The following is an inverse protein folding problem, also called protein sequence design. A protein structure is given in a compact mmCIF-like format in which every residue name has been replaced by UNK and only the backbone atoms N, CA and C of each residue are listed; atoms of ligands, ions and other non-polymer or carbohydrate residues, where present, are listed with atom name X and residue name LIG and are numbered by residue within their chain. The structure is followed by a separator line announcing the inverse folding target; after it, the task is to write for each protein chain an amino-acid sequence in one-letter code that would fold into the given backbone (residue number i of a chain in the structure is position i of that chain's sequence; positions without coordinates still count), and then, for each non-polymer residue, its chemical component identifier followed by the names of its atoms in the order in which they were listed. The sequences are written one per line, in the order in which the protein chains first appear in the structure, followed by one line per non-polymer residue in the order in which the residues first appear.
data_IF_655347927873
#
_entry.id   IF_655347927873
#
_cell.length_a   1.000
_cell.length_b   1.000
_cell.length_c   1.000
_cell.angle_alpha   90.00
_cell.angle_beta   90.00
_cell.angle_gamma   90.00
#
_symmetry.space_group_name_H-M   'P 1'
#
loop_
_entity.id
_entity.type
_entity.pdbx_description
1 polymer ?
#
# COMPACT_ATOMS: atom_id res chain seq x y z
N UNK A 1 -11.50 -4.93 15.17
CA UNK A 1 -11.72 -5.90 13.87
C UNK A 1 -12.22 -5.45 12.64
N UNK A 2 -12.07 -6.31 11.99
CA UNK A 2 -12.55 -5.98 10.54
C UNK A 2 -12.34 -7.79 9.40
N UNK A 3 -13.07 -7.73 8.74
CA UNK A 3 -13.20 -8.60 7.97
C UNK A 3 -13.74 -7.80 6.47
N UNK A 4 -13.25 -8.64 5.55
CA UNK A 4 -13.95 -9.13 3.64
C UNK A 4 -13.91 -10.64 3.56
N UNK A 5 -15.12 -10.68 2.94
CA UNK A 5 -15.54 -11.15 2.41
C UNK A 5 -15.11 -11.45 0.93
N UNK A 6 -14.50 -12.56 0.32
CA UNK A 6 -13.94 -12.88 -1.09
C UNK A 6 -14.70 -13.80 -1.24
N UNK A 7 -15.22 -13.88 -2.35
CA UNK A 7 -16.01 -14.35 -3.23
C UNK A 7 -15.29 -15.12 -5.07
N UNK A 8 -15.37 -16.11 -5.07
CA UNK A 8 -14.91 -16.20 -6.87
C UNK A 8 -16.21 -15.65 -7.47
N UNK A 9 -15.79 -14.52 -8.34
CA UNK A 9 -16.49 -13.77 -9.12
C UNK A 9 -16.26 -14.24 -10.62
N UNK A 10 -16.99 -14.07 -11.65
CA UNK A 10 -17.16 -14.11 -12.59
C UNK A 10 -17.82 -13.18 -13.08
N UNK A 11 -17.28 -11.31 -12.58
CA UNK A 11 -18.47 -10.47 -13.47
C UNK A 11 -18.41 -9.62 -12.45
N UNK A 12 -18.24 -9.79 -11.04
CA UNK A 12 -18.51 -8.66 -10.31
C UNK A 12 -17.87 -7.40 -10.53
N UNK A 13 -19.04 -6.14 -10.20
CA UNK A 13 -18.23 -4.87 -10.14
C UNK A 13 -17.14 -4.64 -8.66
N UNK A 14 -16.08 -4.47 -8.95
CA UNK A 14 -14.95 -4.56 -7.77
C UNK A 14 -13.31 -4.72 -8.26
N UNK A 15 -12.34 -5.16 -7.19
CA UNK A 15 -11.47 -5.22 -7.84
C UNK A 15 -11.09 -7.07 -7.39
N UNK A 16 -10.00 -7.74 -7.79
CA UNK A 16 -9.38 -8.81 -7.58
C UNK A 16 -8.38 -8.62 -6.84
N UNK A 17 -8.20 -9.61 -5.93
CA UNK A 17 -6.46 -9.87 -5.46
C UNK A 17 -6.06 -10.27 -6.54
N UNK A 18 -4.63 -9.88 -7.04
CA UNK A 18 -3.96 -10.54 -8.23
C UNK A 18 -2.94 -11.10 -7.95
N UNK A 19 -2.20 -10.82 -6.54
CA UNK A 19 -0.80 -11.37 -6.41
C UNK A 19 -0.90 -10.82 -4.72
N UNK A 20 0.11 -11.37 -4.24
CA UNK A 20 0.53 -11.21 -2.45
C UNK A 20 2.33 -11.78 -2.41
N UNK A 21 2.87 -10.93 -1.83
CA UNK A 21 4.09 -10.71 -1.15
C UNK A 21 3.86 -10.69 0.19
N UNK A 22 4.92 -11.76 0.76
CA UNK A 22 5.30 -11.79 2.02
C UNK A 22 6.42 -12.14 2.30
N UNK A 23 6.89 -11.35 3.22
CA UNK A 23 8.68 -11.18 3.86
C UNK A 23 8.88 -10.86 5.27
N UNK A 24 9.82 -11.24 5.72
CA UNK A 24 9.94 -11.08 6.91
C UNK A 24 11.28 -10.29 7.48
N UNK A 25 11.72 -8.86 8.22
CA UNK A 25 13.02 -8.59 8.08
C UNK A 25 13.38 -9.14 8.83
N UNK A 26 13.44 -9.91 9.93
CA UNK A 26 14.01 -10.92 10.90
C UNK A 26 15.28 -10.09 11.82
N UNK A 27 15.08 -8.81 11.62
CA UNK A 27 16.38 -7.87 12.52
C UNK A 27 15.96 -7.69 13.69
N UNK A 28 14.49 -6.94 14.04
CA UNK A 28 14.58 -6.22 15.27
C UNK A 28 13.08 -6.42 15.66
N UNK A 29 12.35 -7.18 17.33
CA UNK A 29 11.14 -7.04 17.32
C UNK A 29 10.42 -6.28 17.43
N UNK A 30 10.52 -4.89 16.90
CA UNK A 30 9.74 -3.65 16.58
C UNK A 30 9.87 -2.58 15.87
N UNK A 31 11.17 -3.02 15.34
CA UNK A 31 11.84 -1.38 13.78
C UNK A 31 11.85 -2.57 13.15
N UNK A 32 11.47 -1.64 11.79
CA UNK A 32 11.50 -1.88 10.44
C UNK A 32 13.01 -2.25 10.21
N UNK A 33 13.44 -2.62 9.38
CA UNK A 33 14.87 -2.56 7.97
C UNK A 33 14.76 -1.28 7.78
N UNK A 34 16.06 -0.60 8.22
CA UNK A 34 16.49 0.95 7.81
C UNK A 34 16.37 0.82 6.19
N UNK A 35 16.96 -0.50 5.90
CA UNK A 35 17.24 -0.43 4.24
C UNK A 35 15.63 -0.98 3.54
N UNK A 36 14.72 -1.48 3.94
CA UNK A 36 13.46 -1.75 3.72
C UNK A 36 13.46 -2.82 2.62
N UNK A 37 14.86 -3.96 2.47
CA UNK A 37 14.87 -4.42 2.01
C UNK A 37 13.89 -5.71 1.53
N UNK A 38 13.28 -5.94 2.89
CA UNK A 38 12.44 -7.23 2.62
C UNK A 38 11.45 -6.53 2.62
N UNK A 39 10.85 -5.09 2.46
CA UNK A 39 9.24 -4.47 2.12
C UNK A 39 9.19 -4.71 0.46
N UNK A 40 10.69 -4.04 0.03
CA UNK A 40 10.86 -4.01 -1.45
C UNK A 40 10.55 -5.31 -2.07
N UNK A 41 11.29 -6.92 -1.08
CA UNK A 41 11.16 -7.56 -2.11
C UNK A 41 9.45 -8.15 -1.97
N UNK A 42 8.99 -7.90 -0.92
CA UNK A 42 7.21 -7.83 -0.75
C UNK A 42 6.24 -7.84 -2.04
N UNK A 43 6.78 -6.05 -2.17
CA UNK A 43 6.40 -5.81 -2.99
C UNK A 43 6.95 -6.04 -4.50
N UNK A 44 7.63 -6.68 -4.86
CA UNK A 44 8.00 -7.31 -6.30
C UNK A 44 7.51 -8.69 -6.47
N UNK A 45 7.59 -9.80 -5.02
CA UNK A 45 6.95 -10.44 -5.09
C UNK A 45 5.50 -10.28 -5.72
N UNK A 46 4.45 -9.33 -5.06
CA UNK A 46 3.27 -9.19 -5.00
C UNK A 46 2.96 -8.82 -6.75
N UNK A 47 3.86 -7.79 -7.20
CA UNK A 47 3.92 -7.39 -8.05
C UNK A 47 3.87 -8.62 -9.66
N UNK A 48 5.20 -9.42 -9.37
CA UNK A 48 5.46 -10.65 -9.95
C UNK A 48 4.43 -11.59 -10.12
N UNK A 49 3.64 -12.21 -9.14
CA UNK A 49 2.47 -13.03 -8.59
C UNK A 49 1.48 -12.34 -9.29
N UNK A 50 0.93 -11.59 -9.60
CA UNK A 50 -0.19 -10.49 -10.52
C UNK A 50 0.25 -10.35 -11.42
N UNK A 51 1.41 -10.26 -11.90
CA UNK A 51 1.58 -10.50 -13.46
C UNK A 51 1.56 -9.05 -13.99
N UNK A 52 2.15 -8.18 -13.63
CA UNK A 52 2.25 -6.62 -13.98
C UNK A 52 3.51 -5.67 -13.43
N UNK A 53 3.77 -4.62 -14.23
CA UNK A 53 4.92 -3.99 -14.58
C UNK A 53 4.73 -3.12 -13.05
N UNK A 54 5.91 -2.66 -12.17
CA UNK A 54 5.56 -1.10 -11.23
C UNK A 54 5.08 0.17 -11.78
N UNK A 55 5.36 0.43 -13.45
CA UNK A 55 4.04 0.66 -13.93
C UNK A 55 3.15 1.21 -14.35
N UNK A 56 2.16 -0.22 -14.19
CA UNK A 56 0.64 -0.41 -14.07
C UNK A 56 0.38 -0.49 -12.82
N UNK A 57 0.67 0.07 -11.67
CA UNK A 57 0.55 0.53 -10.29
C UNK A 57 -0.41 2.01 -10.30
N UNK A 58 -1.60 2.24 -10.11
CA UNK A 58 -1.66 3.96 -10.31
C UNK A 58 -2.27 4.07 -8.85
N UNK A 59 -2.10 3.30 -7.57
CA UNK A 59 -2.16 3.76 -6.05
C UNK A 59 -1.24 2.96 -5.18
N UNK A 60 -0.54 3.50 -4.22
CA UNK A 60 -0.17 2.60 -2.94
C UNK A 60 -0.64 3.24 -2.13
N UNK A 61 -1.77 2.04 -1.42
CA UNK A 61 -1.98 2.68 0.16
C UNK A 61 -1.11 2.03 1.27
N UNK A 62 -0.38 2.87 1.79
CA UNK A 62 0.52 2.70 2.35
C UNK A 62 0.48 2.17 3.69
N UNK A 63 1.10 1.55 4.43
CA UNK A 63 1.46 1.16 5.91
C UNK A 63 1.10 2.38 6.63
N UNK A 64 2.34 3.70 6.25
CA UNK A 64 2.07 4.74 7.05
C UNK A 64 1.83 5.18 7.99
N UNK A 65 2.97 4.90 8.62
CA UNK A 65 2.65 4.87 10.40
C UNK A 65 2.30 6.26 10.97
N UNK A 66 3.17 7.17 10.33
CA UNK A 66 3.53 8.66 10.84
C UNK A 66 4.38 8.49 11.76
N UNK A 67 5.70 7.46 12.03
CA UNK A 67 6.56 7.37 12.52
C UNK A 67 7.76 7.88 11.43
N UNK A 68 9.12 8.56 11.97
CA UNK A 68 10.15 8.52 10.67
C UNK A 68 11.14 7.11 10.86
N UNK A 69 11.07 6.20 11.04
CA UNK A 69 11.41 4.91 10.87
C UNK A 69 10.73 4.23 10.21
N UNK A 70 9.23 4.13 10.27
CA UNK A 70 8.51 3.31 9.21
C UNK A 70 8.56 3.98 7.67
N UNK A 71 8.53 5.08 7.99
CA UNK A 71 8.32 6.42 6.48
C UNK A 71 9.40 6.39 5.80
N UNK A 72 10.70 6.65 6.42
CA UNK A 72 11.92 6.34 5.55
C UNK A 72 11.80 5.35 5.28
N UNK A 73 12.14 4.07 6.04
CA UNK A 73 11.59 2.69 5.24
C UNK A 73 10.74 2.22 4.08
N UNK A 74 9.66 2.59 4.44
CA UNK A 74 8.72 2.55 4.18
C UNK A 74 8.88 3.02 2.02
N UNK A 75 9.46 4.09 2.63
CA UNK A 75 9.63 5.46 0.96
C UNK A 75 11.06 4.90 0.29
N UNK A 76 11.74 4.34 0.99
CA UNK A 76 13.03 3.99 0.07
C UNK A 76 12.37 2.58 -0.66
N UNK A 77 11.67 1.68 0.12
CA UNK A 77 11.01 0.45 -0.89
C UNK A 77 10.53 0.99 -1.77
N UNK A 78 9.35 1.93 -2.09
CA UNK A 78 8.79 2.18 -3.11
C UNK A 78 9.23 3.56 -3.66
N UNK A 79 10.47 4.07 -3.66
CA UNK A 79 11.43 4.84 -4.54
C UNK A 79 12.56 3.56 -5.54
N UNK A 80 12.62 2.70 -4.97
CA UNK A 80 13.64 1.01 -4.90
C UNK A 80 12.80 0.48 -6.35
N UNK A 81 10.89 0.65 -5.95
CA UNK A 81 10.31 -0.13 -7.08
C UNK A 81 9.53 0.71 -7.87
N UNK A 82 9.07 1.75 -7.67
CA UNK A 82 8.55 2.89 -8.62
C UNK A 82 9.19 3.91 -9.26
N UNK A 83 10.38 4.18 -8.59
CA UNK A 83 10.86 5.59 -8.79
C UNK A 83 10.42 6.62 -8.05
N UNK A 84 11.11 7.71 -8.13
CA UNK A 84 10.91 9.03 -7.32
C UNK A 84 9.85 9.70 -8.10
N UNK A 85 9.07 9.62 -6.69
CA UNK A 85 7.38 10.51 -7.08
C UNK A 85 6.64 10.04 -8.38
N UNK A 86 6.59 8.62 -8.73
CA UNK A 86 6.18 8.29 -10.14
C UNK A 86 4.05 7.62 -9.70
N UNK A 87 4.35 7.31 -8.56
CA UNK A 87 2.78 6.67 -8.29
C UNK A 87 2.67 7.26 -7.20
N UNK A 88 0.99 7.80 -7.25
CA UNK A 88 0.33 8.66 -5.93
C UNK A 88 0.16 7.13 -4.43
N UNK A 89 0.48 7.86 -3.41
CA UNK A 89 0.75 7.33 -2.12
C UNK A 89 -0.38 7.96 -1.08
N UNK A 90 -1.13 7.05 -0.45
CA UNK A 90 -1.76 7.29 0.54
C UNK A 90 -1.77 6.55 1.85
N UNK A 91 -2.20 7.13 2.70
CA UNK A 91 -2.20 6.59 4.08
C UNK A 91 -3.62 6.94 4.83
N UNK A 92 -4.56 6.28 5.82
CA UNK A 92 -5.66 6.46 6.42
C UNK A 92 -4.85 6.41 7.55
N UNK A 93 -4.45 6.36 8.02
CA UNK A 93 -3.91 6.27 9.38
C UNK A 93 -4.13 7.49 10.65
N UNK A 94 -3.94 8.68 9.58
CA UNK A 94 -3.85 9.98 10.01
C UNK A 94 -5.05 10.16 10.34
N UNK A 95 -6.52 9.61 9.91
CA UNK A 95 -7.90 9.72 9.93
C UNK A 95 -8.62 9.13 10.90
N UNK A 96 -7.97 7.53 11.23
CA UNK A 96 -8.49 6.47 11.79
C UNK A 96 -7.89 5.87 12.74
N UNK A 97 -6.39 6.38 12.98
CA UNK A 97 -5.52 5.80 13.82
C UNK A 97 -5.12 4.91 13.56
N UNK A 98 -4.17 3.96 13.92
CA UNK A 98 -3.50 2.90 14.02
C UNK A 98 -4.11 1.62 14.41
N UNK A 99 -4.99 1.03 13.59
CA UNK A 99 -5.95 -0.27 14.14
C UNK A 99 -5.25 -1.51 14.08
N UNK A 100 -3.74 -1.78 13.99
CA UNK A 100 -3.12 -2.66 14.38
C UNK A 100 -3.63 -4.04 13.72
N UNK A 101 -3.66 -4.93 13.94
CA UNK A 101 -4.31 -6.37 13.27
C UNK A 101 -5.29 -5.77 11.99
N UNK A 102 -6.38 -4.80 12.63
CA UNK A 102 -7.34 -4.76 11.33
C UNK A 102 -6.53 -3.47 10.14
N UNK A 103 -5.47 -3.00 10.53
CA UNK A 103 -4.56 -2.37 9.55
C UNK A 103 -4.49 -2.52 7.95
N UNK A 104 -4.25 -3.90 7.84
CA UNK A 104 -4.17 -4.09 6.49
C UNK A 104 -5.31 -5.02 5.71
N UNK A 105 -6.73 -4.72 6.25
CA UNK A 105 -7.44 -4.81 5.93
C UNK A 105 -8.58 -3.54 5.53
N UNK A 106 -7.95 -2.83 6.16
CA UNK A 106 -8.77 -1.41 6.06
C UNK A 106 -7.50 -0.70 4.47
N UNK A 107 -6.60 -0.57 5.03
CA UNK A 107 -5.41 -0.53 3.55
C UNK A 107 -6.45 -1.63 2.22
N UNK A 108 -6.65 -2.80 2.48
CA UNK A 108 -7.66 -3.38 1.40
C UNK A 108 -8.43 -2.60 0.84
N UNK A 109 -9.44 -2.66 1.70
CA UNK A 109 -11.16 -1.59 1.38
C UNK A 109 -10.75 -0.39 0.38
N UNK A 110 -9.68 0.54 1.62
CA UNK A 110 -9.32 1.66 0.75
C UNK A 110 -8.82 1.86 -0.21
N UNK A 111 -7.91 0.27 -0.85
CA UNK A 111 -7.22 0.44 -1.89
C UNK A 111 -8.30 -0.01 -3.31
N UNK A 112 -9.36 -1.07 -3.14
CA UNK A 112 -10.43 -1.41 -3.62
C UNK A 112 -11.31 -0.33 -4.18
N UNK A 113 -12.18 0.59 -2.69
CA UNK A 113 -12.91 1.87 -3.39
C UNK A 113 -11.64 2.95 -3.79
N UNK A 114 -10.46 2.64 -3.68
CA UNK A 114 -10.07 3.82 -5.04
C UNK A 114 -10.19 3.43 -6.54
N UNK A 115 -9.95 2.35 -6.50
CA UNK A 115 -10.27 1.80 -7.91
C UNK A 115 -11.55 1.64 -8.48
N UNK A 116 -12.53 1.28 -7.60
CA UNK A 116 -13.61 1.32 -8.50
C UNK A 116 -14.21 2.87 -8.46
N UNK A 117 -14.43 4.13 -7.54
CA UNK A 117 -14.46 5.04 -7.63
C UNK A 117 -13.45 6.17 -8.45
N UNK A 118 -12.05 5.57 -8.08
CA UNK A 118 -11.42 6.62 -9.00
C UNK A 118 -10.54 7.77 -8.30
N UNK A 119 -10.96 7.39 -6.93
CA UNK A 119 -10.21 8.57 -5.87
C UNK A 119 -9.45 8.09 -5.40
N UNK A 120 -8.27 8.51 -5.45
CA UNK A 120 -7.51 8.24 -3.97
C UNK A 120 -7.46 9.47 -2.67
N UNK A 121 -8.00 9.21 -1.54
CA UNK A 121 -8.60 9.60 -0.61
C UNK A 121 -6.37 10.26 0.18
N UNK A 122 -7.20 11.51 0.37
CA UNK A 122 -6.40 12.54 1.08
C UNK A 122 -5.54 11.80 1.93
N UNK A 123 -4.47 11.64 2.58
CA UNK A 123 -3.46 11.37 3.30
C UNK A 123 -3.69 12.47 4.58
N UNK A 124 -3.81 12.27 5.74
CA UNK A 124 -3.59 13.58 6.82
C UNK A 124 -2.21 13.20 7.78
N UNK A 125 -1.15 13.92 7.49
CA UNK A 125 0.37 13.87 7.75
C UNK A 125 0.29 13.94 9.13
N UNK A 126 1.51 13.20 10.26
CA UNK A 126 1.92 13.76 11.37
C UNK A 126 2.26 14.79 11.42
N UNK A 127 3.85 14.94 10.39
CA UNK A 127 4.86 15.82 10.21
C UNK A 127 4.55 15.95 8.71
N UNK A 128 5.56 16.60 7.95
CA UNK A 128 6.41 16.70 6.79
C UNK A 128 6.18 15.46 5.99
N UNK A 129 6.12 15.42 4.99
CA UNK A 129 5.69 14.64 4.10
C UNK A 129 7.09 13.81 3.47
N UNK A 130 7.42 12.82 3.38
CA UNK A 130 8.70 12.18 3.15
C UNK A 130 9.13 12.76 1.80
N UNK A 131 10.40 12.51 1.91
CA UNK A 131 11.27 13.44 0.70
C UNK A 131 10.77 12.05 -0.12
N UNK A 132 10.63 12.54 -1.59
CA UNK A 132 10.71 11.23 -2.95
C UNK A 132 9.46 10.77 -3.39
N UNK A 133 8.49 10.72 -2.14
CA UNK A 133 7.34 9.91 -2.16
C UNK A 133 6.38 11.00 -2.76
N UNK A 134 5.17 10.61 -3.68
CA UNK A 134 4.08 11.26 -4.31
C UNK A 134 2.75 11.65 -3.41
N UNK A 135 2.85 11.95 -1.93
CA UNK A 135 1.68 11.79 -0.84
C UNK A 135 0.72 12.72 -1.72
N UNK A 136 -0.61 11.71 -1.50
CA UNK A 136 -2.23 12.38 -2.15
C UNK A 136 -2.18 13.32 -0.43
N UNK A 137 -1.99 14.81 -0.87
CA UNK A 137 -2.15 15.55 0.44
C UNK A 137 -3.21 17.04 -0.11
N UNK A 138 -4.18 17.15 1.10
CA UNK A 138 -4.81 18.45 1.07
C UNK A 138 -6.38 17.66 0.65
N UNK A 139 -6.56 17.40 -0.39
CA UNK A 139 -7.79 16.81 -1.05
C UNK A 139 -7.47 15.92 -1.98
N UNK A 140 -8.55 14.92 -1.46
CA UNK A 140 -8.68 13.64 -2.77
C UNK A 140 -8.57 14.18 -3.70
N UNK A 141 -7.38 12.77 -4.39
CA UNK A 141 -6.90 12.86 -5.98
C UNK A 141 -7.45 12.29 -6.91
N UNK A 142 -8.14 12.75 -8.42
CA UNK A 142 -8.76 11.62 -9.33
C UNK A 142 -7.71 10.82 -9.56
N UNK A 143 -8.06 9.68 -9.80
CA UNK A 143 -6.60 8.28 -10.53
C UNK A 143 -7.06 8.24 -12.00
N UNK A 144 -6.02 9.04 -12.93
CA UNK A 144 -6.29 9.07 -14.55
C UNK A 144 -6.42 7.38 -14.60
N UNK A 145 -5.93 6.45 -14.20
CA UNK A 145 -6.36 5.10 -14.63
C UNK A 145 -6.29 4.62 -13.53
N UNK A 146 -6.80 3.78 -13.11
CA UNK A 146 -7.81 2.53 -12.02
C UNK A 146 -7.82 0.97 -12.14
N UNK A 147 -6.15 0.95 -12.54
CA UNK A 147 -5.97 -0.52 -13.23
C UNK A 147 -5.57 -1.93 -11.94
N UNK A 148 -4.68 -0.69 -11.38
CA UNK A 148 -4.50 -1.77 -10.26
C UNK A 148 -4.09 -0.80 -9.07
N UNK A 149 -3.80 -1.63 -7.88
CA UNK A 149 -3.32 -0.37 -6.48
C UNK A 149 -2.26 -1.75 -5.62
N UNK A 150 -1.68 -1.01 -4.67
CA UNK A 150 -0.63 -1.72 -4.01
C UNK A 150 -1.32 -1.75 -2.71
N UNK A 151 -1.74 -2.06 -1.73
CA UNK A 151 -1.80 -2.09 -0.01
C UNK A 151 -0.93 -3.09 0.44
N UNK A 152 -0.09 -1.94 1.31
CA UNK A 152 1.39 -2.42 2.16
C UNK A 152 0.36 -2.81 3.76
N UNK A 153 1.34 -3.57 3.92
CA UNK A 153 0.82 -3.72 5.51
C UNK A 153 2.56 -4.18 6.54
N UNK A 154 2.77 -3.54 7.14
CA UNK A 154 4.13 -4.03 8.00
C UNK A 154 3.44 -4.04 9.66
N UNK A 155 4.39 -4.99 10.50
CA UNK A 155 3.65 -5.14 12.11
C UNK A 155 4.88 -5.25 12.27
N UNK A 156 5.31 -5.10 13.65
CA UNK A 156 6.08 -6.08 14.81
C UNK A 156 6.53 -7.19 14.53
N UNK A 157 7.78 -7.56 15.09
CA UNK A 157 8.34 -9.08 14.06
C UNK A 157 8.81 -9.23 12.93
N UNK A 158 8.99 -7.23 12.52
CA UNK A 158 9.38 -7.61 10.82
C UNK A 158 8.56 -8.42 9.37
N UNK A 159 7.43 -8.49 9.99
CA UNK A 159 6.55 -9.16 9.07
C UNK A 159 6.22 -7.90 7.49
N UNK A 160 6.52 -8.26 6.77
CA UNK A 160 5.83 -7.41 5.52
C UNK A 160 4.94 -7.86 4.27
N UNK A 161 3.71 -7.44 4.41
CA UNK A 161 2.62 -8.00 3.26
C UNK A 161 2.63 -6.63 2.35
N UNK A 162 2.19 -7.32 1.34
CA UNK A 162 1.93 -6.17 -0.24
C UNK A 162 1.10 -7.46 -1.07
N UNK A 163 -0.23 -6.36 -1.31
CA UNK A 163 -1.01 -7.13 -1.53
C UNK A 163 -1.69 -5.78 -3.09
N UNK A 164 -1.52 -6.87 -4.42
CA UNK A 164 -1.61 -6.03 -5.66
C UNK A 164 -3.43 -6.99 -5.80
N UNK A 165 -4.37 -5.51 -6.50
CA UNK A 165 -5.53 -5.31 -6.32
C UNK A 165 -5.67 -4.88 -8.03
N UNK A 166 -6.14 -5.70 -8.74
CA UNK A 166 -6.58 -5.13 -10.01
C UNK A 166 -8.29 -5.20 -9.76
N UNK A 167 -8.46 -4.12 -10.92
CA UNK A 167 -9.88 -3.76 -10.70
C UNK A 167 -10.49 -4.32 -12.71
N UNK A 168 -11.79 -4.65 -12.47
CA UNK A 168 -12.41 -5.90 -13.10
C UNK A 168 -12.70 -5.19 -13.89
N UNK A 169 -13.04 -3.57 -14.18
CA UNK A 169 -14.14 -3.14 -15.04
C UNK A 169 -13.24 -2.38 -16.05
#
# INVERSE_FOLDING_TARGET
AGAIHLGSSTGGSGATIAGIGMTCDAGHPTLPDPEATQLERAIRKALTRANIDAAEVDLVVAHGTGTAANDRAEAKALERVFGQGTVPVTSIKGMVGHCMGAAGILNLLVAERALVEGIAPAAIPSRDAVAGVDVVLGSPRCLERRRSALALAARFGGNNVAVVLKNEN
#
